data_IF_730557073702
#
_entry.id   IF_730557073702
#
_cell.length_a   1.000
_cell.length_b   1.000
_cell.length_c   1.000
_cell.angle_alpha   90.00
_cell.angle_beta   90.00
_cell.angle_gamma   90.00
#
_symmetry.space_group_name_H-M   'P 1'
#
loop_
_entity.id
_entity.type
_entity.pdbx_description
1 polymer ?
#
# COMPACT_ATOMS: atom_id res chain seq x y z
N UNK A 1 24.87 6.37 19.72
CA UNK A 1 25.19 5.84 20.81
C UNK A 1 24.32 5.04 21.71
N UNK A 2 24.43 4.23 22.28
CA UNK A 2 23.66 2.96 22.99
C UNK A 2 23.99 3.21 24.60
N UNK A 3 22.90 3.20 25.37
CA UNK A 3 22.84 3.76 26.71
C UNK A 3 22.91 2.14 27.05
N UNK A 4 23.54 1.35 27.56
CA UNK A 4 24.20 0.12 28.31
C UNK A 4 24.50 0.67 29.60
N UNK A 5 23.77 0.06 30.98
CA UNK A 5 23.90 0.14 31.91
C UNK A 5 24.72 1.39 32.89
N UNK A 6 23.78 2.60 32.28
CA UNK A 6 24.01 3.90 32.60
C UNK A 6 25.34 4.85 32.04
N UNK A 7 26.22 3.46 30.82
CA UNK A 7 27.29 4.61 30.10
C UNK A 7 26.64 4.20 28.70
N UNK A 8 26.88 5.19 27.94
CA UNK A 8 27.31 5.87 26.38
C UNK A 8 27.57 4.88 25.95
N UNK A 9 27.72 3.67 24.96
CA UNK A 9 28.77 3.14 24.51
C UNK A 9 28.38 3.34 22.99
N UNK A 10 29.50 3.63 22.07
CA UNK A 10 29.61 4.21 20.57
C UNK A 10 28.93 3.06 19.73
N UNK A 11 28.17 3.33 19.00
CA UNK A 11 27.80 2.13 17.95
C UNK A 11 28.81 2.20 16.68
N UNK A 12 29.54 1.30 16.33
CA UNK A 12 30.39 0.81 14.96
C UNK A 12 29.03 1.37 14.02
N UNK A 13 29.49 1.90 12.91
CA UNK A 13 28.40 2.46 11.50
C UNK A 13 28.89 0.72 10.87
N UNK A 14 27.92 0.40 10.52
CA UNK A 14 28.19 -0.53 9.20
C UNK A 14 28.90 -0.02 7.80
N UNK A 15 29.58 -1.36 7.38
CA UNK A 15 30.01 -0.68 5.72
C UNK A 15 29.59 0.49 4.83
N UNK A 16 28.04 0.51 5.00
CA UNK A 16 27.28 2.03 4.65
C UNK A 16 27.24 2.76 5.19
N UNK A 17 28.04 3.11 6.50
CA UNK A 17 28.07 4.63 6.95
C UNK A 17 26.29 4.30 8.20
N UNK A 18 25.47 3.21 8.36
CA UNK A 18 24.66 3.62 9.33
C UNK A 18 24.91 2.51 10.86
N UNK A 19 23.78 3.47 11.49
CA UNK A 19 24.41 2.94 12.87
C UNK A 19 23.09 1.96 13.34
N UNK A 20 23.41 0.88 13.57
CA UNK A 20 22.28 -0.38 14.15
C UNK A 20 22.01 0.18 15.35
N UNK A 21 20.36 0.24 16.02
CA UNK A 21 20.23 0.95 16.67
C UNK A 21 19.21 -0.63 17.21
N UNK A 22 19.76 -1.87 17.74
CA UNK A 22 19.07 -2.36 18.79
C UNK A 22 17.47 -2.59 19.23
N UNK A 23 17.91 -1.89 19.90
CA UNK A 23 15.97 -0.76 20.79
C UNK A 23 15.02 -1.08 19.62
N UNK A 24 15.66 -0.21 18.65
CA UNK A 24 14.59 0.13 17.31
C UNK A 24 14.58 -0.96 16.56
N UNK A 25 15.35 -1.88 16.45
CA UNK A 25 15.86 -2.93 15.37
C UNK A 25 15.53 -2.73 14.01
N UNK A 26 16.67 -1.50 13.85
CA UNK A 26 16.74 -0.22 12.94
C UNK A 26 18.15 -0.08 12.26
N UNK A 27 18.04 0.17 10.91
CA UNK A 27 20.04 1.17 11.34
C UNK A 27 19.69 2.48 10.86
N UNK A 28 20.33 3.13 11.78
CA UNK A 28 20.26 4.61 11.68
C UNK A 28 21.63 5.32 10.84
N UNK A 29 20.44 6.30 9.35
CA UNK A 29 21.61 6.85 8.49
C UNK A 29 21.49 8.15 8.20
N UNK A 30 22.15 8.74 7.57
CA UNK A 30 21.77 10.12 6.84
C UNK A 30 21.31 9.81 5.51
N UNK A 31 20.52 10.25 5.59
CA UNK A 31 19.69 10.52 3.72
C UNK A 31 19.13 11.77 3.59
N UNK A 32 18.82 12.43 2.88
CA UNK A 32 19.26 13.23 2.17
C UNK A 32 19.37 14.85 3.42
N UNK A 33 20.72 14.95 3.89
CA UNK A 33 21.58 15.44 5.06
C UNK A 33 20.32 15.44 6.21
N UNK A 34 19.59 14.68 6.58
CA UNK A 34 18.42 14.59 7.82
C UNK A 34 19.02 12.88 8.32
N UNK A 35 18.53 12.90 9.43
CA UNK A 35 18.70 11.33 10.54
C UNK A 35 17.74 11.05 10.36
N UNK A 36 17.43 9.32 9.27
CA UNK A 36 16.32 8.71 9.06
C UNK A 36 16.67 7.41 9.35
N UNK A 37 15.97 6.57 9.53
CA UNK A 37 16.03 5.05 10.10
C UNK A 37 15.42 4.42 8.71
N UNK A 38 15.93 3.40 8.62
CA UNK A 38 16.27 2.27 7.83
C UNK A 38 16.68 0.81 8.16
N UNK A 39 15.43 -0.18 7.65
CA UNK A 39 15.07 -1.70 7.80
C UNK A 39 16.35 -1.96 7.65
N UNK A 40 16.45 -3.62 8.14
CA UNK A 40 17.60 -4.11 8.03
C UNK A 40 17.79 -4.53 6.86
N UNK A 41 17.08 -4.55 5.91
CA UNK A 41 16.86 -5.03 4.24
C UNK A 41 17.97 -3.66 3.77
N UNK A 42 18.02 -2.79 4.21
CA UNK A 42 18.38 -0.98 3.99
C UNK A 42 17.65 -0.16 3.30
N UNK A 43 16.43 -0.73 3.34
CA UNK A 43 15.31 0.58 3.00
C UNK A 43 14.64 1.32 3.88
N UNK A 44 14.31 2.89 3.16
CA UNK A 44 14.17 3.92 4.46
C UNK A 44 12.83 3.46 5.21
N UNK A 45 12.97 3.77 6.01
CA UNK A 45 11.65 3.79 7.16
C UNK A 45 10.67 5.04 6.89
N UNK A 46 9.49 4.69 6.29
CA UNK A 46 8.84 5.89 6.35
C UNK A 46 8.29 7.14 7.68
N UNK A 47 8.50 8.09 7.75
CA UNK A 47 7.63 8.30 8.80
C UNK A 47 6.39 8.01 9.14
N UNK A 48 5.86 8.14 10.64
CA UNK A 48 4.37 7.65 10.97
C UNK A 48 3.63 8.57 10.12
N UNK A 49 3.66 9.62 9.47
CA UNK A 49 3.30 10.43 8.32
C UNK A 49 2.88 10.51 7.27
N UNK A 50 4.52 9.94 6.59
CA UNK A 50 4.04 9.60 5.03
C UNK A 50 3.68 7.98 4.91
N UNK A 51 3.85 6.97 6.38
CA UNK A 51 3.07 5.62 6.41
C UNK A 51 1.90 5.83 6.22
N UNK A 52 1.13 7.10 7.25
CA UNK A 52 -0.90 7.45 6.84
C UNK A 52 -0.98 7.79 5.85
N UNK A 53 -0.17 8.98 5.18
CA UNK A 53 -0.47 9.53 3.96
C UNK A 53 -0.71 8.23 2.60
N UNK A 54 0.61 7.20 2.54
CA UNK A 54 0.49 6.19 1.25
C UNK A 54 -0.59 5.24 2.05
N UNK A 55 -0.72 4.85 2.80
CA UNK A 55 -1.89 4.25 3.56
C UNK A 55 -3.60 4.64 3.01
N UNK A 56 -3.38 6.03 2.90
CA UNK A 56 -5.03 6.74 2.57
C UNK A 56 -4.88 6.48 1.10
N UNK A 57 -3.97 7.07 0.58
CA UNK A 57 -3.92 6.68 -1.02
C UNK A 57 -4.34 5.42 -1.55
N UNK A 58 -3.54 4.48 -1.01
CA UNK A 58 -4.10 2.95 -1.47
C UNK A 58 -5.14 2.76 -0.83
N UNK A 59 -5.91 3.27 0.43
CA UNK A 59 -7.04 2.94 0.42
C UNK A 59 -8.32 3.36 -0.48
N UNK A 60 -7.84 5.04 -0.61
CA UNK A 60 -8.50 5.91 -1.52
C UNK A 60 -9.03 4.77 -3.23
N UNK A 61 -7.65 4.74 -3.81
CA UNK A 61 -7.15 3.57 -4.65
C UNK A 61 -8.30 2.70 -4.99
N UNK A 62 -8.16 1.88 -3.78
CA UNK A 62 -8.95 0.82 -3.71
C UNK A 62 -10.41 0.83 -3.55
N UNK A 63 -11.08 1.94 -2.58
CA UNK A 63 -12.09 2.51 -3.03
C UNK A 63 -12.44 2.66 -4.61
N UNK A 64 -11.67 3.37 -4.65
CA UNK A 64 -12.07 3.74 -6.42
C UNK A 64 -12.45 2.82 -7.61
N UNK A 65 -11.64 1.77 -7.43
CA UNK A 65 -11.17 0.50 -8.23
C UNK A 65 -12.62 -0.24 -8.02
N UNK A 66 -12.68 -0.77 -6.41
CA UNK A 66 -14.59 -1.46 -6.13
C UNK A 66 -15.21 -0.20 -6.92
N UNK A 67 -15.70 0.64 -6.83
CA UNK A 67 -16.65 1.47 -7.13
C UNK A 67 -17.05 1.40 -8.48
N UNK A 68 -15.48 1.43 -9.48
CA UNK A 68 -15.81 1.15 -11.34
C UNK A 68 -15.98 -0.29 -11.16
N UNK A 69 -15.65 -1.06 -10.57
CA UNK A 69 -16.43 -2.53 -10.64
C UNK A 69 -17.80 -3.30 -10.56
N UNK A 70 -18.23 -2.19 -9.46
CA UNK A 70 -19.35 -2.07 -9.23
C UNK A 70 -20.39 -1.84 -10.81
N UNK A 71 -20.13 -0.37 -10.85
CA UNK A 71 -20.62 0.00 -12.25
C UNK A 71 -20.33 -0.55 -13.12
N UNK A 72 -19.36 -1.36 -13.68
CA UNK A 72 -18.99 -2.39 -14.66
C UNK A 72 -20.03 -3.45 -14.45
N UNK A 73 -20.32 -4.16 -13.46
CA UNK A 73 -21.18 -4.91 -13.37
C UNK A 73 -22.71 -4.66 -13.17
N UNK A 74 -22.91 -3.55 -12.87
CA UNK A 74 -24.45 -2.96 -13.05
C UNK A 74 -24.59 -2.37 -14.56
N UNK A 75 -23.97 -1.79 -15.28
CA UNK A 75 -23.95 -1.94 -16.80
C UNK A 75 -23.71 -2.89 -17.30
N UNK A 76 -23.12 -4.28 -17.28
CA UNK A 76 -23.46 -5.41 -17.65
C UNK A 76 -24.48 -5.90 -17.69
N UNK A 77 -25.05 -5.84 -16.24
CA UNK A 77 -26.91 -6.69 -16.05
C UNK A 77 -27.58 -5.91 -17.21
N UNK A 78 -27.89 -4.17 -16.92
CA UNK A 78 -28.29 -3.61 -17.29
C UNK A 78 -28.30 -4.15 -19.10
N UNK A 79 -27.58 -4.24 -19.24
CA UNK A 79 -26.77 -4.57 -20.71
C UNK A 79 -27.32 -5.97 -21.25
N UNK A 80 -27.43 -6.71 -20.35
CA UNK A 80 -27.84 -8.50 -20.52
C UNK A 80 -29.36 -8.24 -20.10
N UNK A 81 -29.94 -7.70 -19.48
CA UNK A 81 -31.51 -7.41 -19.05
C UNK A 81 -31.98 -6.72 -20.83
N UNK A 82 -31.54 -5.66 -21.15
CA UNK A 82 -31.76 -5.24 -22.34
C UNK A 82 -32.06 -5.72 -23.43
N UNK A 83 -30.91 -6.69 -23.34
CA UNK A 83 -30.74 -7.90 -24.59
C UNK A 83 -31.82 -8.72 -24.84
N UNK A 84 -31.83 -9.43 -23.08
CA UNK A 84 -33.04 -10.19 -22.85
C UNK A 84 -34.46 -9.76 -23.76
N UNK A 85 -34.72 -8.86 -22.99
CA UNK A 85 -35.79 -7.86 -23.66
C UNK A 85 -35.65 -7.79 -24.83
N UNK A 86 -35.20 -7.68 -25.56
CA UNK A 86 -35.33 -6.96 -26.81
C UNK A 86 -35.58 -8.64 -27.72
N UNK A 87 -34.61 -9.77 -26.72
CA UNK A 87 -35.23 -11.28 -27.81
C UNK A 87 -36.72 -11.77 -27.86
N UNK A 88 -36.75 -11.51 -26.15
CA UNK A 88 -38.78 -11.62 -25.77
C UNK A 88 -39.12 -11.16 -27.07
N UNK A 89 -39.01 -9.65 -26.83
CA UNK A 89 -39.84 -8.85 -28.06
C UNK A 89 -40.10 -9.72 -29.73
N UNK A 90 -39.20 -10.29 -30.22
CA UNK A 90 -38.50 -10.69 -31.23
C UNK A 90 -38.81 -12.51 -31.38
N UNK A 91 -39.80 -12.58 -30.20
CA UNK A 91 -40.46 -14.17 -30.04
C UNK A 91 -39.59 -14.95 -30.23
N UNK A 92 -37.92 -14.62 -29.26
CA UNK A 92 -37.11 -15.85 -29.44
C UNK A 92 -36.50 -15.60 -27.25
N UNK A 93 -36.73 -16.91 -27.35
CA UNK A 93 -36.48 -17.54 -25.66
C UNK A 93 -35.05 -16.47 -25.51
N UNK A 94 -34.51 -15.85 -24.77
CA UNK A 94 -33.40 -15.60 -24.18
C UNK A 94 -32.55 -16.63 -23.28
N UNK A 95 -33.44 -17.35 -22.79
CA UNK A 95 -32.85 -18.44 -21.89
C UNK A 95 -33.17 -19.87 -23.09
N UNK A 96 -32.85 -20.11 -24.23
CA UNK A 96 -32.72 -21.11 -25.02
C UNK A 96 -31.51 -20.94 -25.78
N UNK A 97 -30.41 -20.08 -25.29
CA UNK A 97 -29.23 -19.91 -26.16
C UNK A 97 -28.04 -20.10 -25.15
#
# INVERSE_FOLDING_TARGET
FRLIEGQYQAISPNDQGYLWSEQLGLYLGIFDRKLRYFTSDGQLVPTPQEAELQQRQAKEQALLEKEQALLEKEKERQAKEKLAQKLRELGIDPDTI
#
